data_IF_593109906051
#
_entry.id   IF_593109906051
#
_cell.length_a   1.000
_cell.length_b   1.000
_cell.length_c   1.000
_cell.angle_alpha   90.00
_cell.angle_beta   90.00
_cell.angle_gamma   90.00
#
_symmetry.space_group_name_H-M   'P 1'
#
loop_
_entity.id
_entity.type
_entity.pdbx_description
1 polymer ?
#
# COMPACT_ATOMS: atom_id res chain seq x y z
N UNK A 1 4.15 25.58 26.56
CA UNK A 1 5.45 24.94 26.63
C UNK A 1 6.32 26.12 27.18
N UNK A 2 7.47 25.97 27.80
CA UNK A 2 8.64 26.46 28.00
C UNK A 2 9.75 26.47 27.05
N UNK A 3 10.08 27.53 26.62
CA UNK A 3 11.69 27.07 25.61
C UNK A 3 12.42 25.76 26.12
N UNK A 4 12.85 25.76 27.39
CA UNK A 4 13.31 24.38 27.47
C UNK A 4 12.76 22.96 27.70
N UNK A 5 11.42 22.63 27.16
CA UNK A 5 10.45 21.93 27.25
C UNK A 5 10.45 21.87 25.35
N UNK A 6 10.49 22.73 24.68
CA UNK A 6 10.47 22.65 23.26
C UNK A 6 11.55 21.83 22.81
N UNK A 7 13.01 22.28 23.33
CA UNK A 7 14.25 21.92 22.58
C UNK A 7 14.56 20.42 23.49
N UNK A 8 13.91 20.13 24.66
CA UNK A 8 13.85 18.48 25.01
C UNK A 8 12.67 17.45 23.95
N UNK A 9 11.85 18.32 24.16
CA UNK A 9 10.89 17.43 22.89
C UNK A 9 11.74 17.27 21.37
N UNK A 10 12.14 17.92 21.11
CA UNK A 10 13.01 18.42 19.49
C UNK A 10 13.93 16.85 19.92
N UNK A 11 15.04 16.82 21.12
CA UNK A 11 15.80 15.71 21.53
C UNK A 11 15.71 14.45 21.02
N UNK A 12 14.35 14.56 22.19
CA UNK A 12 13.39 12.99 22.36
C UNK A 12 13.47 12.76 20.96
N UNK A 13 12.51 13.26 20.18
CA UNK A 13 11.98 12.74 18.84
C UNK A 13 13.40 13.15 17.57
N UNK A 14 14.69 13.61 18.04
CA UNK A 14 15.61 13.14 16.97
C UNK A 14 16.19 11.29 17.25
N UNK A 15 16.22 11.41 18.90
CA UNK A 15 16.73 10.16 19.34
C UNK A 15 15.81 8.68 19.28
N UNK A 16 14.51 8.86 19.23
CA UNK A 16 13.52 7.88 18.91
C UNK A 16 13.10 7.37 17.67
N UNK A 17 12.95 8.73 16.65
CA UNK A 17 12.58 8.67 15.92
C UNK A 17 13.70 8.69 14.72
N UNK A 18 15.00 8.99 14.76
CA UNK A 18 16.02 8.75 14.16
C UNK A 18 15.99 10.24 12.85
N UNK A 19 15.34 10.98 12.94
CA UNK A 19 14.49 12.60 12.30
C UNK A 19 16.16 13.58 11.95
N UNK A 20 16.45 13.96 11.09
CA UNK A 20 17.28 15.24 11.41
C UNK A 20 16.84 16.34 12.61
N UNK A 21 17.41 17.05 13.15
CA UNK A 21 16.87 18.15 14.15
C UNK A 21 16.84 19.37 13.04
N UNK A 22 17.64 19.31 11.98
CA UNK A 22 17.66 20.56 11.25
C UNK A 22 15.94 20.63 10.39
N UNK A 23 15.49 19.56 9.91
CA UNK A 23 14.42 19.06 9.45
C UNK A 23 13.10 19.71 10.09
N UNK A 24 13.47 19.82 11.56
CA UNK A 24 12.59 19.92 12.31
C UNK A 24 12.33 21.81 12.78
N UNK A 25 13.25 21.82 12.98
CA UNK A 25 13.69 23.49 12.90
C UNK A 25 13.12 24.22 11.66
N UNK A 26 13.50 23.59 10.46
CA UNK A 26 12.91 24.17 9.51
C UNK A 26 11.75 24.50 9.30
N UNK A 27 11.07 23.50 9.81
CA UNK A 27 9.60 23.17 9.45
C UNK A 27 8.86 23.98 11.06
N UNK A 28 9.74 24.20 11.77
CA UNK A 28 9.18 24.77 13.22
C UNK A 28 9.36 26.59 12.27
N UNK A 29 10.35 26.86 12.25
CA UNK A 29 10.37 28.15 11.79
C UNK A 29 9.01 28.61 10.27
N UNK A 30 9.23 27.78 9.76
CA UNK A 30 8.27 28.25 8.06
C UNK A 30 6.53 28.18 8.66
N UNK A 31 6.82 27.38 9.80
CA UNK A 31 5.23 27.31 10.52
C UNK A 31 4.92 27.85 11.51
N UNK A 32 5.95 28.96 11.92
CA UNK A 32 5.72 30.21 13.25
C UNK A 32 5.65 31.04 12.54
N UNK A 33 6.40 31.46 11.23
CA UNK A 33 6.51 32.52 9.84
C UNK A 33 4.82 32.99 9.59
N UNK A 34 4.18 31.49 9.27
CA UNK A 34 2.87 31.46 8.81
C UNK A 34 2.11 31.73 9.73
N UNK A 35 1.79 31.23 10.83
CA UNK A 35 1.23 31.44 12.75
C UNK A 35 1.47 32.95 12.56
N UNK A 36 2.64 34.13 12.73
CA UNK A 36 2.81 35.03 12.92
C UNK A 36 2.09 36.07 11.68
N UNK A 37 1.90 35.94 10.42
CA UNK A 37 1.76 36.57 9.57
C UNK A 37 -0.16 36.32 9.86
N UNK A 38 -0.94 35.21 10.07
CA UNK A 38 -2.65 35.05 10.61
C UNK A 38 -2.56 35.95 11.50
N UNK A 39 -2.14 35.94 12.58
CA UNK A 39 -2.40 36.51 14.11
C UNK A 39 -2.20 37.98 13.83
N UNK A 40 -0.99 38.50 13.34
CA UNK A 40 -0.68 39.82 13.78
C UNK A 40 -0.87 40.56 12.38
N UNK A 41 -1.94 40.51 11.37
CA UNK A 41 -2.33 40.87 9.97
C UNK A 41 -1.05 41.32 9.40
N UNK A 42 0.44 41.29 9.26
CA UNK A 42 1.58 41.45 9.28
C UNK A 42 1.02 40.80 7.50
N UNK A 43 1.64 42.03 6.29
CA UNK A 43 1.53 41.90 4.97
C UNK A 43 3.24 41.11 4.87
N UNK A 44 3.76 40.28 4.87
CA UNK A 44 4.96 39.90 4.02
C UNK A 44 6.36 40.14 4.34
N UNK A 45 6.96 38.89 4.17
CA UNK A 45 8.45 39.19 4.40
C UNK A 45 8.80 38.61 5.99
N UNK A 46 8.49 37.42 6.25
CA UNK A 46 8.73 37.35 8.05
C UNK A 46 9.65 36.41 8.34
N UNK A 47 11.07 36.42 8.81
CA UNK A 47 12.09 35.40 9.03
C UNK A 47 12.12 34.90 10.66
N UNK A 48 11.59 33.60 10.86
CA UNK A 48 11.67 33.20 12.17
C UNK A 48 13.08 32.26 12.68
N UNK A 49 13.88 32.98 13.28
CA UNK A 49 14.84 32.51 13.93
C UNK A 49 14.56 31.77 15.30
N UNK A 50 15.04 30.74 15.36
CA UNK A 50 15.14 29.69 16.79
C UNK A 50 15.98 29.06 17.29
N UNK A 51 16.91 30.08 18.11
CA UNK A 51 18.40 29.23 19.32
C UNK A 51 18.04 27.84 19.48
N UNK A 52 19.25 26.99 19.15
CA UNK A 52 19.34 25.50 19.34
C UNK A 52 19.32 25.56 20.71
N UNK A 53 19.89 26.18 21.50
CA UNK A 53 20.19 26.16 22.67
C UNK A 53 19.45 26.52 23.59
N UNK A 54 18.58 27.54 23.75
CA UNK A 54 18.08 28.78 24.63
C UNK A 54 16.29 27.73 24.32
N UNK A 55 15.92 27.55 22.69
CA UNK A 55 14.57 27.99 22.83
C UNK A 55 14.41 29.12 22.67
N UNK A 56 14.82 30.15 22.54
CA UNK A 56 14.09 31.48 22.18
C UNK A 56 13.86 31.44 20.80
N UNK A 57 12.59 31.92 20.39
CA UNK A 57 12.20 32.06 18.92
C UNK A 57 11.79 33.85 18.93
N UNK A 58 13.24 34.43 18.03
CA UNK A 58 12.78 35.91 17.15
C UNK A 58 12.21 35.70 16.15
N UNK A 59 11.59 37.04 15.33
CA UNK A 59 10.51 37.30 14.59
C UNK A 59 11.67 38.29 13.73
N UNK A 60 11.74 38.43 12.65
CA UNK A 60 12.61 39.49 11.86
C UNK A 60 11.52 39.87 10.89
N UNK A 61 11.60 41.11 10.39
CA UNK A 61 10.94 41.20 9.20
C UNK A 61 12.12 41.51 8.14
N UNK A 62 12.24 41.04 7.15
CA UNK A 62 13.23 41.51 5.98
C UNK A 62 12.66 42.51 4.93
N UNK A 63 13.48 43.35 4.94
CA UNK A 63 13.22 44.62 3.68
C UNK A 63 14.49 44.55 2.91
N UNK A 64 14.02 44.95 1.61
CA UNK A 64 15.27 45.10 0.53
C UNK A 64 15.19 46.38 0.25
N UNK A 65 16.17 47.47 0.31
CA UNK A 65 16.68 48.39 0.20
C UNK A 65 16.75 48.79 -1.08
N UNK A 66 15.57 49.85 -1.80
CA UNK A 66 14.84 49.90 -2.91
C UNK A 66 15.18 51.52 -3.04
N UNK A 67 15.47 52.12 -4.39
CA UNK A 67 15.66 53.39 -5.01
C UNK A 67 14.27 54.19 -4.80
N UNK A 68 13.13 53.30 -5.49
CA UNK A 68 11.90 53.86 -5.41
C UNK A 68 11.21 52.82 -5.07
N UNK A 69 9.96 52.75 -4.33
CA UNK A 69 9.05 51.45 -4.72
C UNK A 69 8.40 51.36 -5.76
N UNK A 70 8.93 49.91 -5.58
CA UNK A 70 7.99 49.20 -7.13
C UNK A 70 6.44 48.23 -6.37
N UNK A 71 5.41 49.25 -7.27
CA UNK A 71 4.23 48.54 -7.01
C UNK A 71 4.00 47.62 -8.02
N UNK A 72 4.51 47.27 -9.04
CA UNK A 72 4.25 46.45 -10.12
C UNK A 72 3.80 47.39 -10.84
N UNK A 73 4.11 47.29 -12.23
CA UNK A 73 3.43 48.02 -13.90
C UNK A 73 2.31 46.79 -14.97
N UNK A 74 1.28 47.72 -14.95
CA UNK A 74 0.32 47.15 -15.80
C UNK A 74 1.10 47.38 -17.63
N UNK A 75 1.23 46.18 -17.80
CA UNK A 75 1.16 46.39 -19.68
C UNK A 75 0.27 45.74 -20.39
N UNK A 76 -0.09 46.19 -21.23
CA UNK A 76 -1.03 46.10 -21.93
C UNK A 76 -0.50 44.82 -23.00
N UNK A 77 -1.05 43.43 -23.34
CA UNK A 77 -0.69 42.62 -23.87
C UNK A 77 -1.15 42.99 -25.66
N UNK A 78 -0.97 41.94 -26.63
CA UNK A 78 -0.79 42.18 -27.58
C UNK A 78 -2.16 42.07 -27.91
N UNK A 79 -3.32 41.54 -27.45
CA UNK A 79 -4.53 41.72 -27.49
C UNK A 79 -5.05 42.76 -27.10
N UNK A 80 -4.32 43.71 -26.51
CA UNK A 80 -5.01 44.90 -25.96
C UNK A 80 -6.23 45.05 -24.27
N UNK A 81 -5.81 43.83 -23.44
CA UNK A 81 -5.87 44.00 -21.97
C UNK A 81 -4.73 44.00 -21.47
N UNK A 82 -5.35 44.61 -20.49
CA UNK A 82 -4.48 44.96 -19.48
C UNK A 82 -4.20 43.62 -18.19
N UNK A 83 -2.55 43.32 -18.54
CA UNK A 83 -2.28 42.59 -17.34
C UNK A 83 -1.44 42.82 -16.52
N UNK A 84 -1.45 43.24 -15.33
CA UNK A 84 -0.82 43.98 -14.01
C UNK A 84 0.49 42.47 -13.57
N UNK A 85 1.45 42.93 -13.99
CA UNK A 85 2.82 42.20 -13.54
C UNK A 85 3.53 42.87 -12.47
N UNK A 86 2.85 41.65 -11.42
CA UNK A 86 3.48 41.68 -10.07
C UNK A 86 5.36 42.51 -9.95
N UNK A 87 6.07 43.49 -9.01
CA UNK A 87 7.06 44.10 -9.11
C UNK A 87 8.11 42.52 -8.49
N UNK A 88 9.30 42.79 -8.82
CA UNK A 88 10.52 41.74 -8.70
C UNK A 88 10.56 41.27 -7.17
N UNK A 89 10.37 42.64 -6.15
CA UNK A 89 10.25 42.43 -4.64
C UNK A 89 8.91 42.76 -4.02
N UNK A 90 7.97 42.50 -3.40
CA UNK A 90 7.06 42.05 -2.98
C UNK A 90 6.87 43.76 -2.35
N UNK A 91 5.95 44.12 -2.67
CA UNK A 91 5.72 45.56 -2.03
C UNK A 91 6.05 46.10 -0.83
N UNK A 92 5.92 45.15 -0.04
CA UNK A 92 5.82 45.41 1.82
C UNK A 92 7.17 44.64 1.68
N UNK A 93 8.34 44.33 1.34
CA UNK A 93 9.54 44.10 1.21
C UNK A 93 9.99 44.96 0.94
N UNK A 94 9.55 45.56 0.12
CA UNK A 94 10.28 47.06 0.07
C UNK A 94 10.47 48.02 1.06
N UNK A 95 12.17 48.95 1.14
CA UNK A 95 12.25 50.02 2.07
C UNK A 95 13.41 50.75 1.20
N UNK A 96 13.17 52.14 1.16
CA UNK A 96 13.66 53.09 0.68
C UNK A 96 14.77 53.63 1.46
N UNK A 97 16.13 54.13 0.73
CA UNK A 97 17.62 54.15 1.26
C UNK A 97 17.56 54.87 2.40
N UNK A 98 16.87 56.07 2.51
CA UNK A 98 16.42 57.18 3.45
C UNK A 98 15.90 56.48 4.66
N UNK A 99 14.95 55.31 5.07
CA UNK A 99 14.58 55.13 5.78
C UNK A 99 14.93 53.61 6.37
N UNK A 100 16.13 53.00 5.57
CA UNK A 100 16.67 52.24 6.04
C UNK A 100 18.36 52.45 6.43
N UNK A 101 18.57 53.96 6.37
CA UNK A 101 19.62 54.88 7.05
C UNK A 101 19.30 54.79 8.22
N UNK A 102 18.31 54.79 8.53
CA UNK A 102 18.04 55.51 9.91
C UNK A 102 18.25 54.46 10.41
N UNK A 103 17.78 53.09 10.54
CA UNK A 103 18.08 51.69 11.09
C UNK A 103 19.35 51.23 11.06
N UNK A 104 19.92 51.12 10.15
CA UNK A 104 21.11 50.78 9.48
C UNK A 104 22.48 51.90 8.83
N UNK A 105 23.09 53.01 10.03
CA UNK A 105 23.52 53.83 8.85
C UNK A 105 24.55 53.74 7.67
N UNK A 106 25.11 52.39 7.70
CA UNK A 106 25.76 51.99 6.21
C UNK A 106 25.23 51.48 5.35
N UNK A 107 24.07 51.42 5.57
CA UNK A 107 22.81 50.96 4.01
C UNK A 107 23.23 51.11 2.69
N UNK A 108 23.22 50.13 2.13
CA UNK A 108 23.33 50.63 0.21
C UNK A 108 21.87 49.80 -0.66
N UNK A 109 21.71 50.60 -1.16
CA UNK A 109 20.87 49.71 -2.30
C UNK A 109 21.40 48.98 -3.11
N UNK A 110 19.94 47.88 -2.77
CA UNK A 110 20.34 46.05 -2.62
C UNK A 110 20.64 45.44 -1.68
N UNK A 111 20.86 46.06 -0.39
CA UNK A 111 21.12 45.38 0.98
C UNK A 111 19.92 44.95 1.17
N UNK A 112 19.79 44.04 2.78
CA UNK A 112 19.51 43.19 2.78
C UNK A 112 19.22 43.60 4.53
N UNK A 113 18.42 44.25 4.71
CA UNK A 113 17.93 45.11 6.40
C UNK A 113 16.91 43.76 7.29
N UNK A 114 16.97 43.55 8.87
CA UNK A 114 16.69 42.66 9.06
C UNK A 114 15.96 43.32 10.72
N UNK A 115 14.71 43.53 11.00
CA UNK A 115 14.32 44.06 12.10
C UNK A 115 13.77 43.23 13.16
N UNK A 116 14.20 42.86 14.08
CA UNK A 116 13.37 42.61 15.16
C UNK A 116 11.97 43.04 15.65
N UNK A 117 10.98 42.28 15.15
CA UNK A 117 9.55 42.89 15.40
C UNK A 117 9.08 41.68 16.47
N UNK A 118 9.20 40.69 17.21
CA UNK A 118 8.89 39.95 18.24
C UNK A 118 7.66 40.41 19.11
N UNK A 119 6.32 40.31 19.05
CA UNK A 119 5.27 40.33 20.13
C UNK A 119 5.71 39.33 21.24
N UNK A 120 5.41 40.47 22.57
CA UNK A 120 5.53 39.73 23.55
C UNK A 120 4.43 38.67 23.93
N UNK A 121 3.10 38.67 22.65
CA UNK A 121 2.03 37.62 23.49
C UNK A 121 2.66 36.30 22.12
N UNK A 122 3.60 36.70 21.49
CA UNK A 122 3.91 35.42 20.46
C UNK A 122 4.22 34.43 21.11
N UNK A 123 4.99 34.55 22.01
CA UNK A 123 5.38 33.04 22.75
C UNK A 123 4.35 32.12 23.16
N UNK A 124 2.97 32.37 23.41
CA UNK A 124 2.13 31.62 23.35
C UNK A 124 1.65 31.04 22.13
N UNK A 125 1.00 31.60 21.04
CA UNK A 125 1.02 31.53 19.56
C UNK A 125 2.02 30.22 19.69
N UNK A 126 3.13 31.05 19.44
CA UNK A 126 4.56 29.72 19.03
C UNK A 126 4.65 28.73 19.69
N UNK A 127 4.10 28.57 21.09
CA UNK A 127 3.91 27.48 21.45
C UNK A 127 2.75 26.33 21.11
N UNK A 128 1.93 26.84 20.58
CA UNK A 128 0.80 26.29 20.33
C UNK A 128 1.03 25.67 18.81
N UNK A 129 1.60 26.64 18.13
CA UNK A 129 2.14 26.42 16.43
C UNK A 129 3.21 25.18 16.60
N UNK A 130 4.28 25.51 17.49
CA UNK A 130 5.11 24.32 17.42
C UNK A 130 4.83 23.05 18.00
N UNK A 131 3.96 23.14 19.23
CA UNK A 131 3.56 21.44 19.27
C UNK A 131 2.81 20.95 18.36
N UNK A 132 1.36 21.16 17.71
CA UNK A 132 0.97 21.35 16.24
C UNK A 132 2.10 20.56 14.91
N UNK A 133 3.41 20.93 15.24
CA UNK A 133 3.95 20.69 13.61
C UNK A 133 4.86 20.00 14.00
N UNK A 134 5.49 19.51 15.14
CA UNK A 134 6.05 18.87 16.20
C UNK A 134 5.26 17.46 16.19
N UNK A 135 4.11 17.33 16.53
CA UNK A 135 3.43 16.15 15.94
C UNK A 135 3.07 16.11 14.92
N UNK A 136 2.74 16.81 13.91
CA UNK A 136 2.96 16.52 12.64
C UNK A 136 4.18 15.72 11.92
N UNK A 137 4.98 16.39 12.46
CA UNK A 137 6.90 15.70 11.77
C UNK A 137 6.78 14.35 12.32
N UNK A 138 6.15 13.94 14.08
CA UNK A 138 6.56 13.15 14.50
C UNK A 138 5.67 11.78 13.20
N UNK A 139 4.21 12.20 13.33
CA UNK A 139 3.31 11.23 12.36
C UNK A 139 3.86 11.15 10.52
N UNK A 140 4.98 12.69 9.99
CA UNK A 140 5.08 12.01 9.02
C UNK A 140 6.57 10.82 8.98
N UNK A 141 7.28 10.91 9.87
CA UNK A 141 8.08 10.46 10.23
C UNK A 141 8.20 9.24 10.81
N UNK A 142 7.03 8.68 11.37
CA UNK A 142 6.31 7.44 11.62
C UNK A 142 5.81 6.56 10.45
N UNK A 143 4.82 7.77 9.57
CA UNK A 143 4.36 6.95 8.40
C UNK A 143 5.52 6.66 7.26
N UNK A 144 6.19 7.13 7.66
CA UNK A 144 7.64 7.20 6.45
C UNK A 144 8.39 5.40 6.69
N UNK A 145 8.86 5.34 8.59
CA UNK A 145 9.21 4.27 8.80
C UNK A 145 8.12 3.09 8.85
N UNK A 146 6.91 3.31 8.94
CA UNK A 146 5.97 2.10 8.70
C UNK A 146 6.08 1.80 7.17
N UNK A 147 6.25 3.03 6.10
CA UNK A 147 6.34 2.18 5.08
C UNK A 147 7.33 1.70 4.17
N UNK A 148 8.71 1.79 4.79
CA UNK A 148 10.36 1.09 4.76
C UNK A 148 10.02 -0.27 5.18
N UNK A 149 9.08 -0.50 6.54
CA UNK A 149 9.03 -1.92 7.01
C UNK A 149 8.35 -2.62 6.27
N UNK A 150 7.39 -2.25 5.34
CA UNK A 150 6.30 -2.42 4.72
C UNK A 150 6.66 -2.78 3.16
N UNK A 151 7.14 -2.25 3.03
CA UNK A 151 8.41 -2.37 1.65
C UNK A 151 9.03 -3.81 1.21
N UNK A 152 8.19 -4.11 0.00
CA UNK A 152 8.84 -5.89 -0.34
C UNK A 152 7.36 -6.77 0.52
N UNK A 153 6.85 -6.36 1.56
CA UNK A 153 5.76 -7.42 2.13
C UNK A 153 4.45 -6.94 1.34
N UNK A 154 4.30 -6.46 0.43
CA UNK A 154 3.32 -6.73 -0.97
C UNK A 154 3.22 -7.81 -1.35
N UNK A 155 2.24 -8.48 -1.32
CA UNK A 155 1.91 -9.80 -1.94
C UNK A 155 2.30 -11.43 -0.89
N UNK A 156 2.66 -10.93 0.66
CA UNK A 156 3.09 -11.85 1.54
C UNK A 156 2.06 -11.99 2.56
N UNK A 157 2.06 -12.64 3.28
CA UNK A 157 1.21 -13.22 4.48
C UNK A 157 1.78 -13.08 5.46
N UNK A 158 0.89 -12.27 6.21
CA UNK A 158 0.78 -12.10 7.82
C UNK A 158 -0.31 -12.68 8.59
N UNK A 159 0.45 -12.42 10.38
CA UNK A 159 -0.58 -12.95 11.33
C UNK A 159 -0.75 -11.78 11.96
N UNK A 160 -1.83 -11.33 12.23
CA UNK A 160 -2.46 -10.08 13.13
C UNK A 160 -3.61 -10.52 13.87
N UNK A 161 -3.34 -9.50 15.01
CA UNK A 161 -4.49 -9.83 15.87
C UNK A 161 -6.28 -8.74 15.15
N UNK A 162 -7.64 -9.37 14.79
CA UNK A 162 -8.72 -8.69 14.85
C UNK A 162 -8.90 -7.70 15.97
N UNK A 163 -8.46 -6.45 15.48
CA UNK A 163 -8.94 -5.75 16.53
C UNK A 163 -10.07 -4.82 16.60
N UNK A 164 -10.54 -4.33 15.10
CA UNK A 164 -11.91 -3.76 15.21
C UNK A 164 -12.63 -4.06 14.23
N UNK A 165 -14.01 -3.94 14.06
CA UNK A 165 -15.00 -4.27 12.91
C UNK A 165 -15.99 -3.29 12.84
N UNK A 166 -16.29 -2.45 11.73
CA UNK A 166 -16.72 -1.65 10.70
C UNK A 166 -18.20 -2.22 10.05
N UNK A 167 -18.96 -1.39 9.51
CA UNK A 167 -19.90 -2.41 8.53
C UNK A 167 -19.30 -3.03 7.67
N UNK A 168 -18.14 -2.45 7.04
CA UNK A 168 -17.47 -2.80 5.68
C UNK A 168 -16.27 -3.20 6.01
N UNK A 169 -15.53 -3.54 6.80
CA UNK A 169 -14.30 -3.55 6.93
C UNK A 169 -13.88 -4.35 8.48
N UNK A 170 -12.94 -5.14 8.65
CA UNK A 170 -12.40 -5.70 9.84
C UNK A 170 -10.97 -5.03 9.55
N UNK A 171 -10.65 -4.34 10.91
CA UNK A 171 -9.12 -4.08 10.82
C UNK A 171 -8.27 -5.01 11.49
N UNK A 172 -7.41 -5.80 11.01
CA UNK A 172 -6.39 -6.37 11.47
C UNK A 172 -4.39 -5.57 11.70
N UNK A 173 -4.58 -5.75 13.12
CA UNK A 173 -3.47 -4.91 13.88
C UNK A 173 -2.30 -6.31 13.68
N UNK A 174 -1.18 -5.41 12.80
CA UNK A 174 0.01 -5.76 12.32
C UNK A 174 1.20 -5.71 13.29
N UNK A 175 1.06 -5.10 14.24
CA UNK A 175 1.92 -4.88 15.33
C UNK A 175 2.03 -3.28 15.60
N UNK A 176 2.63 -2.82 14.47
CA UNK A 176 3.01 -1.25 13.76
C UNK A 176 2.10 -0.14 13.36
N UNK A 177 1.10 -1.14 12.67
CA UNK A 177 0.10 -0.25 12.37
C UNK A 177 -1.27 -1.24 11.84
N UNK A 178 -1.88 -0.40 11.15
CA UNK A 178 -3.76 -1.36 11.05
C UNK A 178 -3.66 -1.75 10.13
N UNK A 179 -3.76 -3.05 9.25
CA UNK A 179 -4.12 -3.24 7.80
C UNK A 179 -5.75 -3.75 7.85
N UNK A 180 -6.43 -3.07 6.67
CA UNK A 180 -7.97 -3.14 6.29
C UNK A 180 -7.79 -4.39 5.45
N UNK A 181 -8.95 -5.13 6.40
CA UNK A 181 -9.35 -6.51 5.49
C UNK A 181 -11.02 -6.08 5.32
N UNK A 182 -11.22 -6.06 3.89
CA UNK A 182 -12.79 -5.79 3.72
C UNK A 182 -13.30 -6.79 3.72
N UNK A 183 -15.08 -6.54 3.81
CA UNK A 183 -16.01 -8.10 4.41
C UNK A 183 -16.02 -8.29 2.42
N UNK A 184 -15.70 -8.09 1.60
CA UNK A 184 -15.77 -8.54 0.51
C UNK A 184 -14.66 -9.34 0.26
N UNK A 185 -13.40 -9.56 0.83
CA UNK A 185 -12.48 -9.57 0.75
C UNK A 185 -11.50 -11.02 1.30
N UNK A 186 -12.90 -11.29 2.53
CA UNK A 186 -13.17 -12.63 3.15
C UNK A 186 -13.43 -14.21 2.67
N UNK A 187 -12.96 -15.00 3.15
CA UNK A 187 -13.47 -16.02 2.32
C UNK A 187 -15.06 -16.58 2.94
N UNK A 188 -15.97 -16.49 1.79
CA UNK A 188 -17.34 -16.59 1.90
C UNK A 188 -17.90 -17.25 3.36
N UNK A 189 -18.70 -17.10 4.21
CA UNK A 189 -19.26 -17.64 5.16
C UNK A 189 -17.83 -17.80 6.57
N UNK A 190 -16.89 -17.33 6.67
CA UNK A 190 -15.84 -17.14 7.24
C UNK A 190 -16.21 -16.71 8.87
N UNK A 191 -16.43 -17.31 9.75
CA UNK A 191 -16.74 -16.20 11.17
C UNK A 191 -15.05 -15.78 11.68
N UNK A 192 -14.94 -14.46 11.44
CA UNK A 192 -14.02 -13.93 12.01
C UNK A 192 -14.30 -13.64 13.67
N UNK A 193 -13.30 -13.57 14.67
CA UNK A 193 -13.66 -13.37 16.17
C UNK A 193 -13.16 -12.01 16.37
N UNK A 194 -13.64 -11.01 16.91
CA UNK A 194 -12.70 -9.91 17.33
C UNK A 194 -11.37 -10.64 18.58
N UNK A 195 -10.49 -10.06 18.76
CA UNK A 195 -9.41 -10.63 19.44
C UNK A 195 -8.70 -11.59 19.30
N UNK A 196 -9.05 -12.67 17.77
CA UNK A 196 -8.94 -12.90 17.69
C UNK A 196 -6.80 -13.56 16.69
N UNK A 197 -5.94 -14.17 16.58
CA UNK A 197 -5.33 -13.86 15.46
C UNK A 197 -5.49 -14.43 14.21
N UNK A 198 -5.37 -13.99 13.40
CA UNK A 198 -5.73 -14.12 12.12
C UNK A 198 -4.90 -14.15 10.63
N UNK A 199 -4.26 -15.11 9.73
CA UNK A 199 -3.48 -14.78 8.45
C UNK A 199 -4.41 -14.09 7.93
N UNK A 200 -3.29 -13.04 6.88
CA UNK A 200 -3.86 -12.36 5.84
C UNK A 200 -3.16 -12.12 4.99
N UNK A 201 -3.31 -12.47 3.70
CA UNK A 201 -2.41 -11.37 2.80
C UNK A 201 -2.14 -9.93 2.15
N UNK A 202 -1.06 -9.62 1.99
CA UNK A 202 -1.34 -8.40 1.88
C UNK A 202 -1.35 -7.95 0.30
N UNK A 203 -2.21 -7.29 -0.05
CA UNK A 203 -2.34 -6.86 -1.72
C UNK A 203 -1.53 -6.11 -1.67
N UNK A 204 -2.04 -5.00 -0.85
CA UNK A 204 -1.43 -3.05 -1.50
C UNK A 204 -0.93 -2.63 -0.53
N UNK A 205 -0.10 -1.76 -0.59
CA UNK A 205 0.65 -0.92 0.60
C UNK A 205 1.01 -0.03 -0.15
N UNK A 206 0.24 1.47 0.26
CA UNK A 206 -0.03 3.00 -0.22
C UNK A 206 0.23 3.68 0.96
N UNK A 207 0.92 5.16 0.29
CA UNK A 207 0.84 6.03 1.66
C UNK A 207 -0.64 6.83 1.78
N UNK A 208 -1.45 6.35 2.53
CA UNK A 208 -2.63 7.68 2.20
C UNK A 208 -2.60 8.84 3.01
N UNK A 209 -3.48 9.48 3.05
CA UNK A 209 -3.43 10.93 3.59
C UNK A 209 -3.60 10.76 5.43
N UNK A 210 -3.99 9.68 5.81
CA UNK A 210 -4.30 9.17 7.21
C UNK A 210 -3.03 8.89 7.71
N UNK A 211 -2.21 8.11 6.98
CA UNK A 211 -0.94 7.13 7.58
C UNK A 211 -0.97 5.62 5.94
N UNK A 212 -0.23 4.91 6.18
CA UNK A 212 0.15 4.02 5.47
C UNK A 212 -1.31 3.14 5.70
N UNK A 213 -1.72 3.14 4.17
CA UNK A 213 -3.24 2.18 3.72
C UNK A 213 -2.63 0.73 3.26
N UNK A 214 -2.21 -0.25 4.55
CA UNK A 214 -2.62 -2.07 3.73
C UNK A 214 -3.67 -2.62 3.42
N UNK A 215 -3.69 -2.93 2.50
CA UNK A 215 -5.17 -3.51 2.13
C UNK A 215 -5.01 -5.38 2.01
N UNK A 216 -6.03 -6.30 2.70
CA UNK A 216 -5.54 -7.24 3.23
C UNK A 216 -7.05 -8.19 2.27
N UNK A 217 -6.53 -8.95 2.37
CA UNK A 217 -7.65 -10.30 1.31
C UNK A 217 -6.94 -11.52 2.21
N UNK A 218 -8.66 -12.22 2.54
CA UNK A 218 -8.07 -13.97 2.27
C UNK A 218 -8.38 -14.79 0.92
N UNK A 219 -9.56 -14.24 0.21
CA UNK A 219 -10.38 -14.62 -0.70
C UNK A 219 -9.46 -14.76 -1.82
N UNK A 220 -8.32 -13.79 -1.96
CA UNK A 220 -7.60 -13.58 -3.34
C UNK A 220 -6.76 -15.23 -3.48
N UNK A 221 -6.21 -15.34 -4.73
CA UNK A 221 -5.61 -16.55 -4.82
C UNK A 221 -4.11 -16.47 -4.17
N UNK A 222 -3.44 -15.65 -4.13
CA UNK A 222 -2.30 -14.86 -3.50
C UNK A 222 -2.04 -15.69 -1.99
N UNK A 223 -3.18 -15.40 -1.71
CA UNK A 223 -3.65 -16.27 0.12
C UNK A 223 -3.05 -17.83 0.07
N UNK A 224 -3.98 -18.52 -0.78
CA UNK A 224 -3.65 -19.53 -1.20
C UNK A 224 -2.33 -20.26 -1.23
N UNK A 225 -1.29 -19.39 -2.91
CA UNK A 225 0.01 -19.75 -2.97
C UNK A 225 1.32 -19.48 -1.88
N UNK A 226 0.70 -18.58 -0.81
CA UNK A 226 1.48 -18.08 0.28
C UNK A 226 1.87 -19.21 1.69
N UNK A 227 0.03 -19.42 1.82
CA UNK A 227 0.06 -20.94 2.27
C UNK A 227 1.02 -22.24 2.24
N UNK A 228 1.21 -21.99 1.03
CA UNK A 228 1.65 -23.36 0.34
C UNK A 228 3.09 -23.39 0.53
N UNK A 229 3.56 -21.68 -0.01
CA UNK A 229 5.05 -21.39 0.49
C UNK A 229 5.62 -21.57 2.10
N UNK A 230 4.90 -21.48 2.49
CA UNK A 230 5.24 -21.41 4.18
C UNK A 230 4.72 -22.67 4.67
N UNK A 231 3.78 -23.93 4.11
CA UNK A 231 4.14 -25.42 4.93
C UNK A 231 4.24 -26.02 4.19
N UNK A 232 5.34 -25.71 3.01
CA UNK A 232 6.05 -26.50 2.34
C UNK A 232 7.48 -26.17 1.52
N UNK A 233 8.35 -27.30 2.75
CA UNK A 233 9.50 -26.77 2.60
C UNK A 233 10.27 -27.14 1.07
N UNK A 234 10.09 -27.73 0.04
CA UNK A 234 10.10 -27.92 -1.07
C UNK A 234 10.09 -26.83 -2.12
N UNK A 235 8.53 -26.39 -2.22
CA UNK A 235 8.34 -24.79 -2.79
C UNK A 235 9.61 -23.70 -2.28
N UNK A 236 10.34 -23.64 -1.01
CA UNK A 236 10.70 -22.61 -0.74
C UNK A 236 12.30 -22.83 -1.20
N UNK A 237 12.51 -23.99 -1.41
CA UNK A 237 14.24 -24.54 -1.68
C UNK A 237 13.73 -24.36 -3.68
N UNK A 238 12.82 -24.36 -3.81
CA UNK A 238 12.47 -24.49 -5.07
C UNK A 238 12.63 -25.90 -5.83
N UNK A 239 12.54 -27.25 -5.39
CA UNK A 239 12.38 -28.39 -6.01
C UNK A 239 10.94 -28.62 -6.30
N UNK A 240 10.38 -27.95 -5.62
CA UNK A 240 9.01 -27.71 -6.40
C UNK A 240 8.11 -26.39 -7.10
N UNK A 241 7.91 -26.15 -7.85
CA UNK A 241 6.85 -25.00 -8.45
C UNK A 241 5.79 -24.93 -8.41
N UNK A 242 5.18 -24.47 -7.90
CA UNK A 242 3.79 -23.91 -8.08
C UNK A 242 3.36 -22.94 -9.37
N UNK A 243 2.74 -23.73 -10.35
CA UNK A 243 2.81 -23.08 -11.80
C UNK A 243 1.34 -22.46 -11.87
N UNK A 244 0.49 -22.52 -11.54
CA UNK A 244 -0.50 -21.98 -11.37
C UNK A 244 -1.41 -22.15 -10.18
N UNK A 245 -2.67 -21.15 -9.53
CA UNK A 245 -3.55 -21.31 -8.84
C UNK A 245 -4.71 -20.65 -9.37
N UNK A 246 -6.03 -21.44 -9.21
CA UNK A 246 -7.33 -20.54 -9.08
C UNK A 246 -7.70 -21.15 -8.54
N UNK A 247 -8.51 -20.47 -7.45
CA UNK A 247 -9.92 -20.23 -6.39
C UNK A 247 -10.95 -19.88 -7.09
N UNK A 248 -12.13 -20.49 -6.39
CA UNK A 248 -13.25 -19.93 -5.73
C UNK A 248 -13.04 -20.28 -4.54
N UNK A 249 -13.07 -18.86 -3.90
CA UNK A 249 -12.93 -18.73 -1.71
C UNK A 249 -14.28 -19.45 -1.46
N UNK A 250 -13.71 -20.39 -0.75
CA UNK A 250 -14.45 -20.69 0.52
C UNK A 250 -15.31 -22.21 -0.64
N UNK A 251 -15.12 -22.28 -1.64
CA UNK A 251 -15.90 -23.69 -2.24
C UNK A 251 -14.80 -24.73 -2.74
N UNK A 252 -13.75 -24.07 -3.42
CA UNK A 252 -13.00 -24.91 -4.55
C UNK A 252 -11.70 -24.21 -5.12
N UNK A 253 -10.00 -24.77 -4.47
CA UNK A 253 -8.74 -24.38 -5.30
C UNK A 253 -8.32 -25.18 -6.15
N UNK A 254 -8.00 -25.73 -7.06
CA UNK A 254 -7.10 -25.89 -8.14
C UNK A 254 -5.69 -25.26 -8.10
N UNK A 255 -4.31 -25.90 -7.52
CA UNK A 255 -2.97 -25.84 -7.49
C UNK A 255 -2.30 -26.79 -8.35
N UNK A 256 -1.62 -26.20 -9.35
CA UNK A 256 -0.88 -26.92 -10.43
C UNK A 256 0.29 -26.68 -9.61
N UNK A 257 1.10 -27.64 -9.64
CA UNK A 257 2.30 -28.02 -8.90
C UNK A 257 3.26 -29.00 -10.05
N UNK A 258 4.49 -28.68 -10.57
CA UNK A 258 6.02 -28.81 -11.00
C UNK A 258 6.82 -29.23 -10.28
N UNK A 259 7.64 -30.36 -10.42
CA UNK A 259 8.47 -31.07 -9.94
C UNK A 259 9.80 -30.76 -10.31
N UNK A 260 10.94 -29.92 -10.01
CA UNK A 260 12.35 -29.59 -10.77
C UNK A 260 13.20 -30.94 -10.58
N UNK A 261 12.56 -31.85 -9.49
CA UNK A 261 13.71 -32.53 -9.05
C UNK A 261 13.00 -34.23 -9.32
N UNK A 262 13.21 -34.84 -10.32
CA UNK A 262 12.89 -36.11 -10.59
C UNK A 262 12.52 -37.30 -9.23
N UNK A 263 13.73 -36.76 -8.35
CA UNK A 263 13.31 -37.68 -6.92
C UNK A 263 12.43 -37.19 -6.07
N UNK A 264 12.02 -36.43 -6.33
CA UNK A 264 10.50 -35.47 -4.93
C UNK A 264 9.57 -35.62 -6.12
N UNK A 265 8.15 -36.33 -5.61
CA UNK A 265 6.84 -36.40 -5.91
C UNK A 265 6.33 -34.97 -5.62
N UNK A 266 5.77 -34.17 -6.58
CA UNK A 266 5.15 -32.96 -5.75
C UNK A 266 3.95 -32.89 -5.42
N UNK A 267 3.30 -33.90 -5.62
CA UNK A 267 1.76 -33.95 -5.03
C UNK A 267 2.06 -34.51 -3.70
N UNK A 268 2.99 -35.86 -3.33
CA UNK A 268 2.91 -36.12 -2.00
C UNK A 268 3.61 -35.27 -1.16
N UNK A 269 4.81 -34.66 -1.86
CA UNK A 269 5.37 -33.43 -0.74
C UNK A 269 4.56 -32.58 0.06
N UNK A 270 3.28 -31.93 -0.94
CA UNK A 270 2.40 -31.08 -0.66
C UNK A 270 1.17 -31.37 0.57
N UNK A 271 1.37 -32.65 0.52
CA UNK A 271 0.02 -33.57 1.08
C UNK A 271 0.85 -33.79 2.62
N UNK A 272 2.51 -33.95 2.73
CA UNK A 272 2.91 -34.83 3.56
C UNK A 272 2.65 -35.74 4.43
N UNK A 273 3.61 -36.24 5.40
CA UNK A 273 3.01 -36.95 6.24
C UNK A 273 1.67 -37.45 6.40
N UNK A 274 1.14 -38.29 6.20
CA UNK A 274 -0.44 -38.77 6.69
C UNK A 274 -1.23 -37.26 6.61
N UNK A 275 -1.01 -36.18 5.57
CA UNK A 275 -1.50 -35.62 4.89
C UNK A 275 -1.60 -34.17 5.73
N UNK A 276 -0.54 -33.92 6.59
CA UNK A 276 -0.32 -33.00 8.01
C UNK A 276 -0.16 -32.00 7.30
N UNK A 277 0.15 -31.49 6.11
CA UNK A 277 0.58 -30.04 5.05
C UNK A 277 -0.50 -29.92 5.01
N UNK A 278 -1.00 -30.62 4.11
CA UNK A 278 -2.02 -30.16 3.51
C UNK A 278 -3.27 -29.87 4.48
N UNK A 279 -3.58 -30.48 5.60
CA UNK A 279 -4.12 -30.38 6.57
C UNK A 279 -4.42 -28.42 7.29
N UNK A 280 -3.10 -28.15 7.27
CA UNK A 280 -2.75 -27.26 7.75
C UNK A 280 -3.02 -25.72 7.24
N UNK A 281 -3.09 -26.06 5.85
CA UNK A 281 -3.54 -25.17 5.03
C UNK A 281 -5.20 -25.23 4.78
N UNK A 282 -5.60 -26.40 4.66
CA UNK A 282 -7.34 -26.40 4.60
C UNK A 282 -7.59 -25.69 6.08
N UNK A 283 -7.12 -25.74 7.39
CA UNK A 283 -7.16 -24.88 8.55
C UNK A 283 -7.66 -23.88 8.17
N UNK A 284 -6.74 -23.10 7.25
CA UNK A 284 -6.59 -21.44 7.23
C UNK A 284 -7.88 -21.39 6.25
N UNK A 285 -8.18 -22.48 5.28
CA UNK A 285 -9.51 -21.96 4.34
C UNK A 285 -10.72 -22.41 4.99
N UNK A 286 -10.79 -22.81 5.91
CA UNK A 286 -11.59 -23.25 6.70
C UNK A 286 -12.61 -24.83 5.39
N UNK A 287 -13.61 -24.60 4.54
CA UNK A 287 -14.58 -25.87 4.02
C UNK A 287 -14.32 -25.57 2.61
N UNK A 288 -13.22 -24.94 2.53
CA UNK A 288 -12.52 -24.64 1.14
C UNK A 288 -11.86 -26.22 0.47
N UNK A 289 -12.14 -26.85 -0.51
CA UNK A 289 -11.75 -28.04 -0.95
C UNK A 289 -10.87 -27.83 -2.25
N UNK A 290 -9.17 -28.23 -1.83
CA UNK A 290 -7.82 -28.15 -2.58
C UNK A 290 -7.73 -29.28 -3.49
N UNK A 291 -7.96 -29.39 -4.50
CA UNK A 291 -7.52 -30.35 -5.58
C UNK A 291 -5.91 -30.05 -5.84
N UNK A 292 -4.91 -31.22 -5.77
CA UNK A 292 -3.58 -30.64 -6.01
C UNK A 292 -3.42 -31.64 -7.89
N UNK A 293 -2.80 -30.40 -8.56
CA UNK A 293 -2.84 -30.81 -10.10
C UNK A 293 -1.45 -30.93 -10.46
N UNK A 294 -1.11 -32.31 -11.00
CA UNK A 294 -0.04 -32.28 -11.76
C UNK A 294 0.47 -31.64 -12.91
N UNK A 295 1.00 -30.19 -12.84
CA UNK A 295 1.41 -29.95 -13.96
C UNK A 295 2.03 -30.72 -15.45
N UNK A 296 1.71 -30.33 -16.38
CA UNK A 296 2.67 -31.28 -17.93
C UNK A 296 2.87 -30.04 -18.82
N UNK A 297 3.73 -30.12 -19.50
CA UNK A 297 3.99 -29.30 -20.53
C UNK A 297 3.03 -29.53 -21.69
N UNK A 298 2.42 -31.18 -22.04
CA UNK A 298 1.39 -31.35 -23.09
C UNK A 298 0.48 -31.24 -22.40
N UNK A 299 -0.43 -29.98 -23.32
CA UNK A 299 -2.25 -29.81 -23.06
C UNK A 299 -2.96 -30.46 -22.67
N UNK A 300 -2.85 -31.98 -23.39
CA UNK A 300 -3.32 -33.29 -23.55
C UNK A 300 -3.51 -33.69 -21.94
N UNK A 301 -2.17 -33.97 -21.18
CA UNK A 301 -2.31 -34.41 -19.81
C UNK A 301 -2.30 -33.32 -18.99
N UNK A 302 -2.24 -32.46 -19.16
CA UNK A 302 -2.20 -30.93 -18.11
C UNK A 302 -3.84 -30.93 -18.04
N UNK A 303 -4.92 -30.80 -18.78
CA UNK A 303 -6.39 -30.81 -18.92
C UNK A 303 -6.79 -32.27 -18.11
N UNK A 304 -6.47 -33.25 -18.64
CA UNK A 304 -6.69 -34.39 -17.91
C UNK A 304 -6.55 -34.59 -16.40
N UNK A 305 -5.04 -33.98 -15.97
CA UNK A 305 -4.94 -33.41 -14.24
C UNK A 305 -5.71 -32.29 -14.01
N UNK A 306 -6.48 -31.65 -15.22
CA UNK A 306 -7.23 -30.31 -14.57
C UNK A 306 -8.13 -30.73 -14.16
N UNK A 307 -9.20 -31.89 -14.32
CA UNK A 307 -10.18 -32.43 -14.53
C UNK A 307 -10.63 -33.25 -12.76
N UNK A 308 -9.65 -33.85 -12.41
CA UNK A 308 -9.45 -34.11 -11.12
C UNK A 308 -10.49 -34.00 -10.13
N UNK A 309 -11.26 -34.26 -9.80
CA UNK A 309 -11.30 -36.25 -9.32
C UNK A 309 -11.61 -36.82 -10.54
N UNK A 310 -12.41 -36.10 -11.40
CA UNK A 310 -12.54 -37.47 -12.50
C UNK A 310 -11.15 -38.02 -13.11
N UNK A 311 -12.13 -39.40 -13.06
CA UNK A 311 -10.22 -40.26 -13.86
C UNK A 311 -10.86 -41.01 -15.13
N UNK A 312 -9.77 -41.13 -16.04
CA UNK A 312 -10.26 -41.42 -17.33
C UNK A 312 -10.49 -40.54 -18.43
N UNK A 313 -10.15 -39.40 -18.23
CA UNK A 313 -10.58 -38.38 -19.59
C UNK A 313 -9.74 -38.44 -20.19
N UNK A 314 -10.68 -39.25 -21.66
CA UNK A 314 -9.98 -38.64 -23.21
C UNK A 314 -9.96 -37.42 -23.40
N UNK A 315 -8.85 -36.62 -23.70
CA UNK A 315 -8.88 -35.18 -24.10
C UNK A 315 -8.59 -35.07 -25.61
N UNK A 316 -9.10 -34.75 -26.31
CA UNK A 316 -8.45 -33.49 -27.98
C UNK A 316 -8.44 -32.43 -27.66
N UNK A 317 -7.57 -32.34 -28.24
CA UNK A 317 -7.59 -30.45 -28.47
C UNK A 317 -8.25 -30.44 -29.77
N UNK A 318 -9.19 -29.76 -30.31
CA UNK A 318 -10.60 -29.10 -31.08
C UNK A 318 -9.96 -28.08 -32.34
N UNK A 319 -9.10 -27.36 -31.02
CA UNK A 319 -8.79 -25.89 -31.74
C UNK A 319 -7.54 -25.44 -30.88
N UNK A 320 -6.54 -25.76 -31.53
CA UNK A 320 -5.81 -24.98 -30.82
C UNK A 320 -5.24 -23.81 -31.16
N UNK A 321 -5.99 -22.84 -32.08
CA UNK A 321 -5.58 -21.30 -32.17
C UNK A 321 -6.46 -20.64 -31.24
N UNK A 322 -7.95 -21.39 -30.86
CA UNK A 322 -8.78 -20.55 -30.00
C UNK A 322 -8.28 -21.54 -28.99
N UNK A 323 -7.59 -22.58 -28.87
CA UNK A 323 -7.75 -23.44 -27.14
C UNK A 323 -8.88 -23.75 -27.11
N UNK A 324 -9.54 -24.45 -27.73
CA UNK A 324 -10.50 -25.51 -27.24
C UNK A 324 -10.19 -27.23 -27.26
N UNK A 325 -11.09 -27.56 -26.54
CA UNK A 325 -10.74 -28.77 -25.91
C UNK A 325 -11.95 -29.39 -25.93
N UNK A 326 -12.29 -30.74 -26.35
CA UNK A 326 -13.03 -31.85 -26.04
C UNK A 326 -12.71 -32.95 -24.75
N UNK A 327 -12.96 -32.88 -23.96
CA UNK A 327 -13.02 -33.99 -22.88
C UNK A 327 -14.04 -35.05 -22.85
N UNK A 328 -13.73 -36.34 -23.34
CA UNK A 328 -14.45 -37.52 -22.54
C UNK A 328 -14.59 -38.09 -22.05
N UNK A 329 -14.94 -38.24 -20.89
CA UNK A 329 -15.41 -38.68 -19.99
C UNK A 329 -16.22 -40.25 -19.76
N UNK A 330 -16.41 -41.32 -18.74
CA UNK A 330 -17.22 -42.07 -18.19
C UNK A 330 -18.78 -41.55 -17.98
N UNK A 331 -19.88 -41.92 -18.14
CA UNK A 331 -20.44 -41.13 -17.40
C UNK A 331 -21.50 -41.01 -15.92
N UNK A 332 -20.49 -42.32 -15.36
CA UNK A 332 -20.60 -42.10 -13.89
C UNK A 332 -19.46 -40.53 -13.58
N UNK A 333 -18.48 -40.54 -14.21
CA UNK A 333 -17.52 -39.25 -14.36
C UNK A 333 -17.94 -37.65 -14.50
N UNK A 334 -18.83 -37.58 -15.60
CA UNK A 334 -19.51 -36.71 -16.07
C UNK A 334 -19.83 -35.12 -15.29
N UNK A 335 -20.68 -35.77 -14.25
CA UNK A 335 -20.91 -35.07 -12.54
C UNK A 335 -19.84 -34.98 -11.76
N UNK A 336 -19.15 -35.47 -12.02
CA UNK A 336 -17.96 -35.27 -11.45
C UNK A 336 -16.58 -33.99 -12.14
N UNK A 337 -16.43 -34.37 -12.98
CA UNK A 337 -15.68 -33.78 -14.19
C UNK A 337 -16.39 -32.38 -14.13
N UNK A 338 -17.77 -31.73 -14.34
CA UNK A 338 -18.41 -30.75 -14.60
C UNK A 338 -18.37 -30.42 -12.85
N UNK A 339 -18.89 -30.96 -11.73
CA UNK A 339 -18.77 -30.77 -10.56
C UNK A 339 -19.95 -30.24 -10.63
N UNK A 340 -20.59 -29.76 -8.97
CA UNK A 340 -21.08 -28.80 -8.32
C UNK A 340 -21.63 -27.48 -9.33
N UNK A 341 -22.57 -27.34 -9.59
CA UNK A 341 -22.85 -25.58 -10.33
C UNK A 341 -21.75 -25.13 -11.42
N UNK A 342 -21.12 -26.57 -12.02
CA UNK A 342 -19.92 -26.32 -12.72
C UNK A 342 -18.73 -25.67 -12.68
N UNK A 343 -18.29 -25.94 -11.14
CA UNK A 343 -17.20 -24.70 -10.43
C UNK A 343 -16.21 -25.94 -11.34
N UNK A 344 -16.11 -27.19 -10.98
CA UNK A 344 -14.81 -27.98 -11.58
C UNK A 344 -14.35 -28.10 -12.67
N UNK A 345 -15.35 -28.08 -13.49
CA UNK A 345 -14.42 -27.23 -15.11
C UNK A 345 -14.01 -25.83 -15.40
N UNK A 346 -15.27 -25.28 -14.55
CA UNK A 346 -14.75 -23.21 -14.63
C UNK A 346 -13.55 -23.34 -14.28
N UNK A 347 -13.19 -24.17 -13.44
CA UNK A 347 -11.50 -23.90 -12.16
C UNK A 347 -10.44 -24.60 -13.56
N UNK A 348 -10.88 -25.77 -14.05
CA UNK A 348 -10.36 -26.57 -14.62
C UNK A 348 -9.60 -25.28 -16.11
N UNK A 349 -10.89 -24.63 -16.49
CA UNK A 349 -10.64 -23.69 -18.20
C UNK A 349 -9.76 -22.67 -17.28
N UNK A 350 -9.90 -21.95 -16.53
CA UNK A 350 -9.02 -21.23 -16.21
C UNK A 350 -7.83 -21.31 -15.74
N UNK A 351 -6.98 -22.62 -14.99
CA UNK A 351 -6.06 -23.30 -14.77
C UNK A 351 -5.49 -23.59 -15.91
N UNK A 352 -6.01 -24.33 -16.65
CA UNK A 352 -5.61 -24.46 -18.55
C UNK A 352 -5.35 -23.70 -18.86
N UNK A 353 -6.08 -22.86 -19.30
CA UNK A 353 -6.32 -22.09 -20.31
C UNK A 353 -6.83 -21.95 -21.58
N UNK A 354 -7.54 -23.47 -21.12
CA UNK A 354 -8.55 -23.53 -22.76
C UNK A 354 -9.98 -24.04 -22.43
N UNK A 355 -10.79 -23.26 -23.11
CA UNK A 355 -12.08 -23.98 -22.76
C UNK A 355 -12.35 -25.76 -22.76
N UNK A 356 -12.50 -25.76 -21.91
CA UNK A 356 -13.22 -27.34 -21.88
C UNK A 356 -14.16 -27.77 -22.26
N UNK A 357 -14.64 -27.99 -23.00
CA UNK A 357 -16.07 -28.99 -23.14
C UNK A 357 -16.41 -30.41 -22.65
N UNK A 358 -16.94 -30.91 -21.68
CA UNK A 358 -17.11 -32.12 -21.26
C UNK A 358 -18.40 -32.88 -21.67
N UNK A 359 -17.98 -34.26 -22.11
CA UNK A 359 -18.75 -34.81 -22.67
C UNK A 359 -19.14 -36.38 -21.97
N UNK A 360 -19.73 -37.20 -22.20
CA UNK A 360 -19.85 -38.47 -22.01
C UNK A 360 -19.85 -39.53 -22.71
N UNK A 361 -19.20 -40.59 -22.87
CA UNK A 361 -19.17 -41.68 -23.90
C UNK A 361 -20.56 -41.61 -24.69
N UNK A 362 -21.38 -41.47 -24.08
CA UNK A 362 -22.80 -41.87 -24.48
C UNK A 362 -22.90 -40.98 -25.47
N UNK A 363 -23.18 -39.60 -25.14
CA UNK A 363 -23.30 -38.19 -25.47
C UNK A 363 -23.01 -38.45 -27.20
N UNK A 364 -20.90 -38.75 -27.03
CA UNK A 364 -20.42 -38.73 -28.28
C UNK A 364 -20.84 -39.62 -29.09
N UNK A 365 -21.37 -41.00 -28.90
CA UNK A 365 -21.72 -42.31 -29.99
C UNK A 365 -23.36 -41.18 -30.25
N UNK A 366 -23.82 -40.63 -29.49
CA UNK A 366 -25.57 -40.42 -30.35
C UNK A 366 -25.15 -39.01 -31.15
N UNK A 367 -24.23 -37.83 -31.08
CA UNK A 367 -23.74 -37.61 -32.09
C UNK A 367 -23.05 -37.75 -33.05
N UNK A 368 -22.27 -38.84 -33.31
CA UNK A 368 -21.36 -38.80 -34.38
C UNK A 368 -22.67 -40.32 -34.79
N UNK A 369 -23.72 -40.54 -34.60
CA UNK A 369 -24.41 -41.54 -35.27
C UNK A 369 -25.83 -40.84 -35.86
N UNK A 370 -25.66 -39.30 -36.09
CA UNK A 370 -26.37 -38.16 -36.77
C UNK A 370 -25.31 -37.84 -37.48
#
# INVERSE_FOLDING_TARGET
MNNKELIKAVEMIVKEKNISADIIFDGLKLALATAYKKNFNSKTNVLVDIDRETGEIKVFSYFSVVKEIDEGTEKIDEEGNSVKVPPEINIDAQILLEDAMKIKPDAKIGDAIQIEVTPKDFGRVAAGTAKQVLTQKIREAEKESIMEEFNGKEFEIMVGMVAMEDRNNYYIDLGRTRGILPKSEIIPDEKIVMGSNIKVYITKVESGNKGPFIKLSRSNYGFVKRLFEQEIPEIINGDIEIYSVVREPGIRSKVAVFSNNEKVDPIGACIGEKGCRIAGILKELGNERIDLILYNEDPVEFIKNALSPAKDAIVSITDEENKEALAIVTDDNLSLAIGKKGSNIRLANKLTKYHIQVKSLTQVNEEGNR
#
